data_IF_229303297031
#
_entry.id   IF_229303297031
#
_cell.length_a   1.000
_cell.length_b   1.000
_cell.length_c   1.000
_cell.angle_alpha   90.00
_cell.angle_beta   90.00
_cell.angle_gamma   90.00
#
_symmetry.space_group_name_H-M   'P 1'
#
loop_
_entity.id
_entity.type
_entity.pdbx_description
1 polymer ?
#
# COMPACT_ATOMS: atom_id res chain seq x y z
N UNK A 1 -53.59 17.56 -20.01
CA UNK A 1 -52.33 17.33 -19.35
C UNK A 1 -51.03 18.01 -19.77
N UNK A 2 -50.48 18.76 -19.55
CA UNK A 2 -48.67 19.13 -20.00
C UNK A 2 -48.22 17.76 -19.47
N UNK A 3 -47.41 17.65 -20.52
CA UNK A 3 -46.43 16.64 -20.39
C UNK A 3 -45.01 17.96 -20.37
N UNK A 4 -44.53 17.84 -19.00
CA UNK A 4 -43.18 18.44 -18.87
C UNK A 4 -42.17 17.77 -19.49
N UNK A 5 -41.76 17.41 -20.77
CA UNK A 5 -40.85 16.53 -21.08
C UNK A 5 -38.97 17.34 -20.53
N UNK A 6 -38.96 16.32 -19.34
CA UNK A 6 -37.93 16.65 -18.58
C UNK A 6 -36.66 16.59 -19.41
N UNK A 7 -35.91 17.67 -20.22
CA UNK A 7 -34.92 17.99 -21.16
C UNK A 7 -33.68 17.34 -20.19
N UNK A 8 -33.55 16.10 -19.92
CA UNK A 8 -31.76 15.64 -20.19
C UNK A 8 -31.30 16.30 -20.20
N UNK A 9 -30.77 17.45 -19.85
CA UNK A 9 -29.53 18.01 -20.36
C UNK A 9 -28.20 17.06 -20.31
N UNK A 10 -27.75 17.00 -21.28
CA UNK A 10 -26.24 16.21 -21.62
C UNK A 10 -25.63 16.98 -20.42
N UNK A 11 -24.39 16.05 -20.42
CA UNK A 11 -23.36 16.72 -19.45
C UNK A 11 -23.02 17.33 -20.02
N UNK A 12 -21.94 18.82 -19.79
CA UNK A 12 -21.27 19.48 -20.76
C UNK A 12 -20.22 18.75 -21.41
N UNK A 13 -19.78 19.01 -22.42
CA UNK A 13 -18.89 18.30 -23.36
C UNK A 13 -17.53 18.52 -22.98
N UNK A 14 -16.55 17.61 -22.88
CA UNK A 14 -15.45 17.71 -22.40
C UNK A 14 -14.08 19.07 -21.64
N UNK A 15 -14.59 18.94 -20.03
CA UNK A 15 -13.50 18.79 -19.41
C UNK A 15 -12.13 17.72 -18.73
N UNK A 16 -11.14 17.86 -19.04
CA UNK A 16 -10.10 16.59 -18.58
C UNK A 16 -10.58 16.16 -17.14
N UNK A 17 -11.10 14.48 -17.08
CA UNK A 17 -10.92 14.26 -15.82
C UNK A 17 -9.40 13.94 -15.12
N UNK A 18 -9.22 14.25 -14.30
CA UNK A 18 -8.16 13.34 -13.11
C UNK A 18 -7.98 12.20 -12.75
N UNK A 19 -7.47 11.30 -13.18
CA UNK A 19 -7.32 10.10 -12.53
C UNK A 19 -5.85 10.19 -11.10
N UNK A 20 -6.31 10.29 -10.08
CA UNK A 20 -5.79 10.24 -8.78
C UNK A 20 -5.32 8.70 -8.23
N UNK A 21 -3.66 8.71 -8.37
CA UNK A 21 -3.70 7.61 -7.46
C UNK A 21 -2.25 7.81 -5.96
N UNK A 22 -2.17 7.08 -5.64
CA UNK A 22 -1.14 6.87 -4.28
C UNK A 22 -0.66 5.79 -3.71
N UNK A 23 -0.07 6.31 -2.54
CA UNK A 23 -0.23 5.02 -1.48
C UNK A 23 -0.23 3.89 -1.83
N UNK A 24 0.49 3.14 -3.33
CA UNK A 24 0.39 1.73 -3.74
C UNK A 24 1.58 0.89 -2.56
N UNK A 25 2.63 1.33 -1.77
CA UNK A 25 2.98 0.42 -0.92
C UNK A 25 3.65 -0.38 -0.99
N UNK A 26 4.10 -0.58 -2.23
CA UNK A 26 4.52 -1.75 -2.82
C UNK A 26 3.26 -3.33 -3.33
N UNK A 27 1.98 -2.70 -3.31
CA UNK A 27 1.10 -3.82 -3.33
C UNK A 27 0.95 -3.90 -5.05
N UNK A 28 1.77 -4.94 -5.52
CA UNK A 28 2.19 -4.97 -6.98
C UNK A 28 0.98 -5.60 -7.52
N UNK A 29 0.08 -6.73 -6.32
CA UNK A 29 -1.22 -7.50 -6.86
C UNK A 29 -2.21 -7.13 -5.88
N UNK A 30 -3.26 -7.94 -6.09
CA UNK A 30 -4.77 -7.20 -5.31
C UNK A 30 -4.47 -7.70 -4.10
N UNK A 31 -4.55 -6.83 -3.09
CA UNK A 31 -4.13 -7.14 -1.30
C UNK A 31 -5.56 -8.02 -1.30
N UNK A 32 -5.38 -9.07 -0.98
CA UNK A 32 -6.80 -9.63 -0.17
C UNK A 32 -6.66 -11.48 -0.72
N UNK A 33 -6.20 -11.93 0.53
CA UNK A 33 -6.41 -13.61 0.82
C UNK A 33 -7.40 -14.21 0.29
N UNK A 34 -8.41 -13.79 -0.07
CA UNK A 34 -9.86 -13.66 -0.14
C UNK A 34 -10.57 -13.06 -1.54
N UNK A 35 -11.07 -13.74 -2.18
CA UNK A 35 -11.92 -12.97 -3.39
C UNK A 35 -12.77 -12.16 -3.25
N UNK A 36 -13.37 -11.58 -1.67
CA UNK A 36 -14.05 -10.56 -1.39
C UNK A 36 -13.36 -9.72 -1.35
N UNK A 37 -12.14 -10.08 -0.47
CA UNK A 37 -10.99 -8.64 -0.71
C UNK A 37 -10.56 -8.39 -1.26
N UNK A 38 -9.71 -9.17 -2.07
CA UNK A 38 -9.14 -8.62 -3.39
C UNK A 38 -9.25 -7.51 -4.27
N UNK A 39 -8.69 -6.07 -3.89
CA UNK A 39 -8.72 -5.11 -4.37
C UNK A 39 -7.48 -4.41 -5.21
N UNK A 40 -7.41 -3.43 -6.09
CA UNK A 40 -6.08 -3.31 -6.65
C UNK A 40 -5.29 -4.03 -7.69
N UNK A 41 -4.08 -3.86 -7.16
CA UNK A 41 -2.88 -4.60 -7.89
C UNK A 41 -2.93 -3.64 -9.70
N UNK A 42 -1.64 -3.69 -10.12
CA UNK A 42 -1.05 -3.44 -11.24
C UNK A 42 -2.04 -4.09 -12.34
N UNK A 43 -2.14 -5.00 -12.14
CA UNK A 43 -2.88 -6.07 -13.29
C UNK A 43 -4.51 -5.17 -13.32
N UNK A 44 -5.36 -5.11 -12.49
CA UNK A 44 -6.54 -4.57 -13.09
C UNK A 44 -6.86 -2.66 -12.81
N UNK A 45 -5.16 -2.28 -12.47
CA UNK A 45 -4.95 -0.24 -12.66
C UNK A 45 -4.71 -0.57 -14.35
N UNK A 46 -3.86 -1.57 -14.96
CA UNK A 46 -3.84 -1.71 -16.20
C UNK A 46 -5.22 -1.86 -17.00
N UNK A 47 -6.00 -2.64 -16.80
CA UNK A 47 -6.95 -3.09 -17.01
C UNK A 47 -8.09 -1.85 -17.02
N UNK A 48 -8.12 -1.17 -15.75
CA UNK A 48 -8.81 0.16 -15.18
C UNK A 48 -8.32 1.04 -16.36
N UNK A 49 -6.98 1.54 -16.70
CA UNK A 49 -6.87 2.32 -17.93
C UNK A 49 -6.86 2.16 -19.13
N UNK A 50 -7.07 0.74 -19.93
CA UNK A 50 -7.48 0.27 -21.14
C UNK A 50 -9.00 0.60 -21.25
N UNK A 51 -9.45 0.72 -20.12
CA UNK A 51 -11.18 0.57 -20.45
C UNK A 51 -11.51 2.50 -20.13
N UNK A 52 -10.46 3.04 -19.70
CA UNK A 52 -11.40 4.44 -20.12
C UNK A 52 -10.27 5.05 -21.25
N UNK A 53 -9.78 4.46 -22.19
CA UNK A 53 -9.24 4.90 -23.27
C UNK A 53 -7.85 5.66 -23.39
N UNK A 54 -7.63 5.92 -24.43
CA UNK A 54 -6.17 6.84 -24.40
C UNK A 54 -6.32 8.04 -24.48
N UNK A 55 -7.35 8.84 -24.33
CA UNK A 55 -7.68 10.30 -24.00
C UNK A 55 -8.66 10.88 -23.32
N UNK A 56 -8.58 11.81 -22.80
CA UNK A 56 -9.66 12.79 -22.22
C UNK A 56 -9.50 12.57 -20.58
N UNK A 57 -8.54 12.52 -20.19
CA UNK A 57 -8.17 12.42 -18.54
C UNK A 57 -6.27 12.71 -18.29
N UNK A 58 -5.93 12.47 -17.26
CA UNK A 58 -4.40 12.76 -16.39
C UNK A 58 -4.66 11.92 -15.90
N UNK A 59 -3.35 11.25 -15.28
CA UNK A 59 -3.14 10.28 -14.51
C UNK A 59 -2.40 11.09 -13.73
N UNK A 60 -2.75 11.24 -12.57
CA UNK A 60 -1.93 12.02 -11.15
C UNK A 60 -1.57 10.71 -10.09
N UNK A 61 -0.13 11.03 -9.63
CA UNK A 61 0.03 10.03 -8.64
C UNK A 61 0.82 10.70 -7.29
N UNK A 62 0.28 10.27 -6.19
CA UNK A 62 0.83 11.18 -5.07
C UNK A 62 1.90 10.26 -4.80
N UNK A 63 2.51 9.89 -4.87
CA UNK A 63 3.73 8.49 -4.74
C UNK A 63 3.35 7.64 -3.47
N UNK A 64 4.67 7.60 -2.26
CA UNK A 64 4.69 6.62 -1.84
C UNK A 64 4.49 5.30 -2.32
N UNK A 65 4.71 5.22 -3.54
CA UNK A 65 4.53 3.40 -4.82
C UNK A 65 6.06 2.59 -4.05
N UNK A 66 6.96 2.89 -3.89
CA UNK A 66 8.08 2.25 -3.49
C UNK A 66 8.26 1.56 -2.07
N UNK A 67 8.31 0.52 -2.08
CA UNK A 67 9.61 -0.25 -0.55
C UNK A 67 10.31 0.30 -0.40
N UNK A 68 10.70 -0.82 1.20
CA UNK A 68 11.89 -0.52 2.03
C UNK A 68 12.98 -1.18 0.69
N UNK A 69 14.69 -0.93 0.46
CA UNK A 69 15.37 -1.08 -0.20
C UNK A 69 15.79 -2.99 -0.45
N UNK A 70 15.30 -3.23 -0.59
CA UNK A 70 14.99 -5.04 -0.41
C UNK A 70 15.81 -5.74 -1.74
N UNK A 71 16.41 -6.34 -2.13
CA UNK A 71 15.81 -6.68 -3.82
C UNK A 71 14.58 -7.34 -4.24
N UNK A 72 13.64 -7.82 -3.54
CA UNK A 72 11.82 -7.97 -3.54
C UNK A 72 11.36 -6.51 -3.97
N UNK A 73 12.32 -5.56 -2.98
CA UNK A 73 11.39 -4.36 -2.93
C UNK A 73 11.86 -4.01 -4.51
N UNK A 74 12.71 -3.99 -4.96
CA UNK A 74 13.38 -3.25 -6.17
C UNK A 74 12.46 -4.16 -7.44
N UNK A 75 12.31 -5.29 -7.39
CA UNK A 75 11.53 -5.98 -8.55
C UNK A 75 10.14 -5.56 -8.60
N UNK A 76 9.79 -5.18 -7.30
CA UNK A 76 8.16 -4.73 -6.97
C UNK A 76 8.54 -3.03 -7.85
N UNK A 77 9.32 -2.34 -7.55
CA UNK A 77 9.45 -0.85 -7.73
C UNK A 77 9.45 -1.63 -9.16
N UNK A 78 10.30 -2.01 -10.23
CA UNK A 78 10.21 -2.36 -11.53
C UNK A 78 8.77 -2.39 -12.37
N UNK A 79 8.29 -3.25 -11.93
CA UNK A 79 6.59 -3.57 -12.21
C UNK A 79 5.89 -2.03 -12.31
N UNK A 80 6.14 -1.54 -11.08
CA UNK A 80 5.22 0.14 -10.88
C UNK A 80 5.78 1.07 -12.17
N UNK A 81 7.59 1.01 -12.27
CA UNK A 81 7.55 2.33 -13.38
C UNK A 81 7.45 1.39 -14.74
N UNK A 82 6.79 0.23 -15.04
CA UNK A 82 6.98 -0.50 -16.01
C UNK A 82 5.18 0.45 -16.63
N UNK A 83 4.66 -0.08 -15.36
CA UNK A 83 2.84 0.66 -15.29
C UNK A 83 3.01 2.27 -16.44
N UNK A 84 3.69 2.61 -14.65
CA UNK A 84 3.70 4.64 -15.19
C UNK A 84 4.24 4.83 -16.08
N UNK A 85 5.30 4.06 -17.10
CA UNK A 85 5.32 4.35 -18.29
C UNK A 85 4.15 3.67 -19.54
N UNK A 86 3.87 2.41 -19.07
CA UNK A 86 3.19 1.84 -20.20
C UNK A 86 1.48 2.81 -20.36
N UNK A 87 1.22 3.83 -18.57
CA UNK A 87 -0.26 4.21 -19.46
C UNK A 87 0.59 5.74 -19.22
N UNK A 88 1.35 6.13 -19.42
CA UNK A 88 2.29 7.45 -19.57
C UNK A 88 1.41 8.23 -18.52
N UNK A 89 1.97 8.25 -17.29
CA UNK A 89 1.89 8.83 -15.71
C UNK A 89 2.31 10.19 -16.47
N UNK A 90 1.29 11.22 -16.07
CA UNK A 90 1.95 12.87 -16.33
C UNK A 90 2.45 13.67 -15.31
N UNK A 91 2.26 13.23 -14.20
CA UNK A 91 2.58 14.04 -12.74
C UNK A 91 3.21 12.87 -11.94
N UNK A 92 4.11 12.59 -11.43
CA UNK A 92 3.75 12.42 -9.83
C UNK A 92 4.65 12.84 -8.73
N UNK A 93 4.16 13.15 -7.32
CA UNK A 93 4.24 13.54 -6.27
C UNK A 93 5.05 12.90 -5.42
N UNK A 94 6.46 12.73 -5.64
CA UNK A 94 7.41 12.04 -4.45
C UNK A 94 7.39 11.88 -3.32
N UNK A 95 6.86 10.88 -2.79
CA UNK A 95 6.38 11.10 -1.13
C UNK A 95 7.91 10.24 -0.65
N UNK A 96 7.49 9.92 1.21
CA UNK A 96 8.60 9.71 2.31
C UNK A 96 9.12 8.22 1.41
N UNK A 97 8.28 7.45 1.12
CA UNK A 97 9.22 6.12 0.44
C UNK A 97 10.26 6.28 -0.79
N UNK A 98 10.06 7.20 -1.79
CA UNK A 98 10.62 7.41 -2.93
C UNK A 98 11.92 8.32 -1.76
N UNK A 99 11.66 9.21 -1.17
CA UNK A 99 13.07 9.57 -0.82
C UNK A 99 13.75 9.20 0.58
N UNK A 100 13.35 7.47 1.02
CA UNK A 100 14.09 6.51 1.25
C UNK A 100 15.03 6.36 1.02
N UNK A 101 14.98 6.30 -0.63
CA UNK A 101 16.11 5.24 -1.34
C UNK A 101 17.33 6.28 -1.74
N UNK A 102 17.23 7.73 -1.15
CA UNK A 102 18.07 8.65 -1.63
C UNK A 102 17.86 9.48 -3.06
N UNK A 103 18.67 10.08 -2.93
CA UNK A 103 18.95 10.96 -4.58
C UNK A 103 19.22 10.07 -5.02
N UNK A 104 19.49 9.11 -5.54
CA UNK A 104 20.28 7.97 -6.68
C UNK A 104 18.98 6.93 -6.90
N UNK A 105 17.75 6.68 -5.66
CA UNK A 105 16.99 6.25 -5.85
C UNK A 105 15.61 6.69 -6.72
N UNK A 106 15.77 8.19 -6.45
CA UNK A 106 14.83 9.08 -7.45
C UNK A 106 15.91 9.08 -8.92
N UNK A 107 16.82 9.18 -9.18
CA UNK A 107 17.60 9.24 -10.02
C UNK A 107 17.26 8.21 -10.50
N UNK A 108 17.25 6.60 -10.31
CA UNK A 108 17.42 5.35 -10.58
C UNK A 108 15.99 5.35 -12.15
N UNK A 109 15.27 6.13 -11.78
CA UNK A 109 13.75 5.75 -12.76
C UNK A 109 13.02 7.24 -13.25
N UNK A 110 13.38 7.33 -14.10
CA UNK A 110 13.31 8.38 -15.09
C UNK A 110 11.29 8.15 -15.48
N UNK A 111 10.66 9.07 -13.71
CA UNK A 111 9.40 9.38 -13.57
C UNK A 111 9.18 10.49 -13.56
N UNK A 112 7.68 10.93 -14.01
CA UNK A 112 7.67 12.48 -14.36
C UNK A 112 7.32 13.29 -12.83
N UNK A 113 8.51 13.29 -11.90
CA UNK A 113 8.37 13.91 -10.64
C UNK A 113 8.00 15.35 -10.81
N UNK A 114 7.33 16.02 -10.07
CA UNK A 114 6.65 16.85 -10.19
C UNK A 114 6.83 17.74 -8.27
N UNK A 115 7.82 18.97 -7.81
CA UNK A 115 7.88 18.90 -6.79
C UNK A 115 8.31 20.37 -6.87
N UNK A 116 7.30 21.33 -6.23
CA UNK A 116 7.85 22.74 -6.27
C UNK A 116 8.68 23.54 -5.56
N UNK A 117 8.77 23.04 -3.93
CA UNK A 117 9.34 23.10 -2.90
C UNK A 117 10.75 22.07 -3.07
N UNK A 118 11.30 21.70 -3.94
CA UNK A 118 12.57 21.08 -3.87
C UNK A 118 13.71 22.03 -3.89
N UNK A 119 14.61 22.04 -3.21
CA UNK A 119 16.28 23.12 -3.66
C UNK A 119 16.87 22.35 -4.15
N UNK A 120 18.07 22.34 -4.39
CA UNK A 120 19.09 21.79 -5.13
C UNK A 120 18.71 21.36 -6.23
N UNK A 121 19.80 20.46 -6.97
CA UNK A 121 19.28 19.49 -8.19
C UNK A 121 18.63 18.15 -7.45
N UNK A 122 17.87 17.75 -8.20
CA UNK A 122 17.17 16.39 -8.28
C UNK A 122 16.75 15.72 -9.39
N UNK A 123 16.89 14.80 -9.79
CA UNK A 123 17.05 14.31 -11.08
C UNK A 123 15.29 14.00 -11.65
N UNK A 124 14.88 14.13 -12.74
CA UNK A 124 13.79 14.14 -13.15
C UNK A 124 12.39 15.07 -12.93
N UNK A 125 13.16 15.82 -12.10
CA UNK A 125 11.65 16.76 -11.12
C UNK A 125 11.64 17.83 -11.66
N UNK A 126 10.54 18.22 -12.00
CA UNK A 126 9.67 19.58 -12.74
C UNK A 126 8.97 20.17 -11.51
N UNK A 127 9.50 21.55 -11.59
CA UNK A 127 8.84 22.64 -10.58
C UNK A 127 7.40 23.15 -10.82
N UNK A 128 6.98 22.51 -11.87
CA UNK A 128 5.52 23.36 -12.57
C UNK A 128 5.29 22.27 -13.92
N UNK A 129 3.62 22.02 -14.22
CA UNK A 129 3.60 21.53 -15.34
C UNK A 129 2.46 22.27 -16.07
N UNK A 130 2.45 22.14 -17.29
CA UNK A 130 0.75 22.67 -18.04
C UNK A 130 -0.10 21.62 -18.82
N UNK A 131 -0.84 21.34 -18.85
CA UNK A 131 -1.97 20.22 -19.67
C UNK A 131 -2.77 20.55 -19.70
N UNK A 132 -3.55 20.89 -20.71
CA UNK A 132 -5.44 21.29 -21.13
C UNK A 132 -5.76 22.38 -20.39
N UNK A 133 -5.50 23.49 -20.09
CA UNK A 133 -5.25 24.47 -19.52
C UNK A 133 -5.46 24.53 -18.05
N UNK A 134 -4.58 23.64 -17.30
CA UNK A 134 -4.34 23.51 -15.95
C UNK A 134 -2.75 23.56 -15.93
N UNK A 135 -2.32 24.76 -14.73
CA UNK A 135 -0.60 24.16 -14.33
C UNK A 135 -0.58 23.57 -12.87
N UNK A 136 0.13 23.15 -12.90
CA UNK A 136 0.19 21.33 -11.57
C UNK A 136 1.54 21.88 -10.88
N UNK A 137 1.42 22.19 -9.90
CA UNK A 137 2.58 21.93 -8.85
C UNK A 137 2.32 20.92 -7.64
N UNK A 138 3.41 20.62 -7.13
CA UNK A 138 3.62 19.80 -5.78
C UNK A 138 4.36 20.19 -4.85
N UNK A 139 4.09 19.80 -3.36
CA UNK A 139 4.10 20.16 -2.50
C UNK A 139 4.33 18.86 -1.68
N UNK A 140 5.61 18.76 -1.00
CA UNK A 140 5.72 17.58 0.00
C UNK A 140 6.48 18.41 1.25
N UNK A 141 5.82 18.22 2.18
CA UNK A 141 5.94 18.73 3.73
C UNK A 141 7.16 18.35 4.23
N UNK A 142 8.51 19.48 4.84
CA UNK A 142 9.78 18.65 4.99
C UNK A 142 9.35 18.15 6.36
N UNK A 143 8.05 17.98 7.13
CA UNK A 143 7.87 17.67 8.45
C UNK A 143 8.23 15.64 8.11
N UNK A 144 7.58 15.51 7.44
CA UNK A 144 7.77 13.57 7.16
C UNK A 144 8.80 13.63 6.98
N UNK A 145 10.03 14.27 5.98
CA UNK A 145 11.24 13.95 5.65
C UNK A 145 12.44 14.57 7.26
N UNK A 146 11.66 14.59 8.27
CA UNK A 146 12.82 15.14 9.48
C UNK A 146 13.54 14.00 10.09
N UNK A 147 12.78 12.64 10.15
CA UNK A 147 13.26 11.53 10.63
C UNK A 147 13.63 10.57 10.18
N UNK A 148 14.35 9.79 10.47
CA UNK A 148 14.59 7.90 9.86
C UNK A 148 16.03 8.05 8.57
N UNK A 149 15.53 7.25 7.76
CA UNK A 149 15.71 7.14 6.58
C UNK A 149 15.45 8.09 5.32
N UNK A 150 13.81 8.83 5.74
CA UNK A 150 13.61 9.56 4.85
C UNK A 150 14.39 11.23 5.01
N UNK A 151 15.07 10.74 5.86
CA UNK A 151 15.69 12.32 6.12
C UNK A 151 15.96 13.26 5.03
N UNK A 152 15.53 14.31 4.96
CA UNK A 152 16.33 15.25 3.86
C UNK A 152 16.13 16.20 3.96
N UNK A 153 17.40 17.53 3.77
CA UNK A 153 17.49 18.80 3.64
C UNK A 153 16.88 19.32 2.52
N UNK A 154 16.75 18.50 0.70
CA UNK A 154 16.32 18.91 0.12
C UNK A 154 14.87 20.00 -0.03
N UNK A 155 14.18 19.64 0.82
CA UNK A 155 12.67 20.60 0.81
C UNK A 155 12.64 21.95 1.27
N UNK A 156 12.12 22.48 0.63
CA UNK A 156 11.83 24.11 1.85
C UNK A 156 10.41 24.19 2.70
N UNK A 157 10.01 24.73 3.86
CA UNK A 157 9.08 24.81 3.88
C UNK A 157 7.68 25.26 3.47
N UNK A 158 6.61 25.48 4.15
CA UNK A 158 5.37 25.86 3.14
C UNK A 158 5.35 27.49 3.18
N UNK A 159 6.29 28.31 3.65
CA UNK A 159 6.47 29.70 3.31
C UNK A 159 7.16 30.40 2.28
N UNK A 160 7.84 29.46 1.94
CA UNK A 160 9.03 29.56 0.87
C UNK A 160 8.43 28.55 -0.80
N UNK A 161 7.74 27.73 -0.09
CA UNK A 161 7.00 27.05 -1.52
C UNK A 161 5.50 28.05 -2.07
N UNK A 162 5.05 28.80 -0.35
CA UNK A 162 3.51 30.01 -1.40
C UNK A 162 4.23 31.14 -2.13
N UNK A 163 5.81 31.41 -1.22
CA UNK A 163 6.32 32.36 -2.45
C UNK A 163 6.92 32.18 -3.64
N UNK A 164 7.57 31.03 -3.99
CA UNK A 164 7.81 30.44 -5.38
C UNK A 164 6.43 30.15 -6.02
N UNK A 165 5.47 29.46 -5.48
CA UNK A 165 4.12 29.42 -6.40
C UNK A 165 3.67 30.53 -6.90
N UNK A 166 3.60 31.40 -6.02
CA UNK A 166 3.42 32.51 -6.30
C UNK A 166 3.73 33.34 -7.50
N UNK A 167 5.22 33.46 -8.01
CA UNK A 167 6.02 33.69 -8.96
C UNK A 167 5.83 32.44 -9.99
N UNK A 168 5.62 31.56 -9.64
CA UNK A 168 5.71 30.61 -11.04
C UNK A 168 4.21 30.79 -11.55
N UNK A 169 3.14 30.95 -10.57
CA UNK A 169 1.86 30.64 -11.03
C UNK A 169 1.40 32.20 -12.28
N UNK A 170 1.08 31.82 -13.25
CA UNK A 170 0.42 32.36 -14.47
C UNK A 170 -1.27 32.04 -14.20
N UNK A 171 -1.80 33.47 -14.43
CA UNK A 171 -2.82 34.20 -14.81
C UNK A 171 -4.22 33.32 -15.39
N UNK A 172 -3.25 32.69 -16.96
CA UNK A 172 -3.66 32.07 -17.78
C UNK A 172 -3.74 30.54 -17.73
N UNK A 173 -3.68 30.02 -16.81
CA UNK A 173 -4.05 28.47 -16.51
C UNK A 173 -4.45 28.47 -14.81
N UNK A 174 -5.40 27.35 -14.98
CA UNK A 174 -5.71 26.96 -13.68
C UNK A 174 -5.16 26.05 -12.78
N UNK A 175 -5.19 26.30 -11.41
CA UNK A 175 -4.20 25.97 -10.80
C UNK A 175 -4.53 24.52 -9.82
N UNK A 176 -3.68 23.25 -10.19
CA UNK A 176 -3.79 22.00 -9.53
C UNK A 176 -2.61 21.89 -8.78
N UNK A 177 -2.58 21.93 -6.57
CA UNK A 177 -1.48 20.87 -6.67
C UNK A 177 -1.54 20.15 -6.28
N UNK A 178 -1.05 19.20 -6.13
CA UNK A 178 -0.74 17.89 -5.58
C UNK A 178 -0.07 17.94 -3.91
N UNK A 179 -0.39 17.45 -3.12
CA UNK A 179 -0.05 17.96 -2.04
C UNK A 179 0.28 16.72 -0.72
N UNK A 180 1.01 16.83 -0.25
CA UNK A 180 1.05 15.99 1.34
C UNK A 180 1.82 16.47 2.18
N UNK A 181 1.44 16.81 2.91
CA UNK A 181 1.62 17.89 4.61
C UNK A 181 0.18 17.92 5.22
N UNK A 182 0.61 18.14 6.53
CA UNK A 182 -0.02 18.34 7.95
C UNK A 182 -1.39 19.21 7.58
N UNK A 183 -2.76 19.26 8.37
CA UNK A 183 -3.43 20.01 8.22
C UNK A 183 -3.54 21.73 7.57
N UNK A 184 -2.35 22.17 8.96
CA UNK A 184 -2.13 23.34 8.68
C UNK A 184 -1.22 24.11 7.70
N UNK A 185 -0.62 23.08 6.84
CA UNK A 185 -0.01 23.80 5.88
C UNK A 185 -0.77 23.70 4.70
N UNK A 186 -2.28 22.81 5.20
CA UNK A 186 -3.49 22.45 3.76
C UNK A 186 -4.26 23.79 3.87
N UNK A 187 -4.69 24.43 5.22
CA UNK A 187 -5.31 25.57 5.32
C UNK A 187 -4.49 26.87 5.20
N UNK A 188 -2.93 26.68 5.12
CA UNK A 188 -1.93 28.24 4.91
C UNK A 188 -2.28 28.25 3.49
N UNK A 189 -2.18 26.71 2.79
CA UNK A 189 -2.29 26.56 1.16
C UNK A 189 -3.70 27.29 0.49
N UNK A 190 -4.52 26.24 1.02
CA UNK A 190 -6.06 27.24 0.78
C UNK A 190 -6.45 28.59 0.80
N UNK A 191 -5.69 28.79 2.14
CA UNK A 191 -5.71 30.34 2.43
C UNK A 191 -5.44 31.61 1.41
N UNK A 192 -4.58 30.59 0.64
CA UNK A 192 -3.52 31.26 -0.46
C UNK A 192 -4.56 31.78 -1.76
N UNK A 193 -5.47 31.18 -2.23
CA UNK A 193 -6.31 31.21 -2.78
C UNK A 193 -5.54 30.98 -4.48
N UNK A 194 -4.50 30.38 -4.25
CA UNK A 194 -3.48 29.89 -5.52
C UNK A 194 -3.80 29.18 -6.30
N UNK A 195 -4.30 27.79 -5.91
CA UNK A 195 -4.96 26.52 -6.41
C UNK A 195 -6.46 26.72 -6.31
N UNK A 196 -7.02 26.36 -7.65
CA UNK A 196 -8.78 26.15 -7.70
C UNK A 196 -8.62 24.31 -7.51
N UNK A 197 -7.92 23.61 -7.29
CA UNK A 197 -8.10 22.12 -6.96
C UNK A 197 -6.56 21.75 -6.07
N UNK A 198 -6.67 21.26 -5.04
CA UNK A 198 -6.02 20.60 -4.62
C UNK A 198 -5.85 18.64 -3.97
N UNK A 199 -5.29 18.08 -4.32
CA UNK A 199 -5.28 16.57 -4.33
C UNK A 199 -4.49 16.45 -3.04
N UNK A 200 -5.25 16.34 -1.93
CA UNK A 200 -3.92 15.89 -0.68
C UNK A 200 -3.93 14.03 -0.84
N UNK A 201 -2.60 13.90 -0.70
CA UNK A 201 -2.28 12.78 -0.11
C UNK A 201 -2.89 11.70 0.79
N UNK A 202 -3.46 10.52 0.84
CA UNK A 202 -4.06 9.68 1.79
C UNK A 202 -2.66 9.31 2.88
N UNK A 203 -3.26 9.90 4.48
CA UNK A 203 -2.24 9.66 5.24
C UNK A 203 -2.65 8.50 6.21
N UNK A 204 -3.42 8.19 5.75
CA UNK A 204 -3.86 7.24 7.20
C UNK A 204 -2.79 5.72 7.29
N UNK A 205 -3.06 5.63 8.09
CA UNK A 205 -1.82 4.30 8.78
C UNK A 205 -2.09 2.88 8.23
N UNK A 206 -3.36 2.93 8.51
CA UNK A 206 -4.26 1.71 7.73
C UNK A 206 -5.50 1.32 7.46
N UNK A 207 -5.64 0.65 6.33
CA UNK A 207 -6.95 1.06 5.46
C UNK A 207 -8.20 1.02 6.41
N UNK A 208 -8.77 0.70 8.09
CA UNK A 208 -9.45 1.46 8.50
C UNK A 208 -9.36 2.59 9.51
N UNK A 209 -8.45 3.16 9.06
CA UNK A 209 -8.40 4.43 9.52
C UNK A 209 -8.18 5.67 8.50
N UNK A 210 -8.28 5.29 7.09
CA UNK A 210 -8.59 5.97 6.03
C UNK A 210 -9.64 6.67 5.81
N UNK A 211 -9.40 7.77 5.75
CA UNK A 211 -10.56 8.86 5.18
C UNK A 211 -10.56 9.63 3.86
N UNK A 212 -11.04 9.02 2.90
CA UNK A 212 -11.32 9.36 1.43
C UNK A 212 -11.52 10.75 0.86
N UNK A 213 -12.80 11.52 2.03
CA UNK A 213 -13.55 12.41 1.95
C UNK A 213 -12.99 13.22 3.08
N UNK A 214 -12.63 14.51 3.44
CA UNK A 214 -13.16 15.33 4.58
C UNK A 214 -12.87 16.74 4.36
N UNK A 215 -13.34 17.31 5.31
CA UNK A 215 -13.71 19.18 5.16
C UNK A 215 -12.74 19.91 5.74
N UNK A 216 -12.12 20.81 5.39
CA UNK A 216 -11.17 21.94 6.52
C UNK A 216 -11.78 23.17 5.60
N UNK A 217 -11.68 24.40 6.01
CA UNK A 217 -12.35 25.51 5.81
C UNK A 217 -13.32 25.77 4.84
N UNK A 218 -14.22 24.95 5.02
CA UNK A 218 -15.93 24.19 4.52
C UNK A 218 -15.60 24.24 3.40
N UNK A 219 -14.60 23.82 2.77
CA UNK A 219 -13.82 23.30 1.74
C UNK A 219 -13.99 21.59 1.76
N UNK A 220 -14.31 20.42 0.83
CA UNK A 220 -14.31 19.46 0.63
C UNK A 220 -13.19 18.95 0.00
N UNK A 221 -12.42 17.87 0.22
CA UNK A 221 -11.37 17.20 -0.07
C UNK A 221 -11.11 15.81 -0.50
N UNK A 222 -10.63 15.11 -1.49
CA UNK A 222 -10.44 13.97 -1.93
C UNK A 222 -9.52 13.24 -1.79
N UNK A 223 -9.22 12.07 -1.14
CA UNK A 223 -7.57 11.12 -1.30
C UNK A 223 -7.92 10.13 -1.90
N UNK A 224 -6.97 9.44 -3.06
CA UNK A 224 -7.07 8.01 -3.23
C UNK A 224 -7.19 7.00 -2.18
N UNK A 225 -7.60 6.13 -2.54
CA UNK A 225 -7.79 4.82 -1.23
C UNK A 225 -6.24 4.25 -1.23
N UNK A 226 -5.53 3.77 0.05
CA UNK A 226 -4.06 2.97 0.53
C UNK A 226 -4.37 2.30 -0.96
N UNK A 227 -2.92 1.73 -0.71
CA UNK A 227 -2.55 0.57 -1.53
C UNK A 227 -3.08 -0.02 -3.15
N UNK A 228 -3.27 0.88 -3.49
CA UNK A 228 -4.03 1.22 -5.34
C UNK A 228 -5.13 0.59 -5.34
N UNK A 229 -5.94 0.15 -4.24
CA UNK A 229 -7.40 -0.49 -3.89
C UNK A 229 -8.14 0.27 -5.31
N UNK A 230 -8.23 1.91 -5.36
CA UNK A 230 -9.03 2.42 -6.60
C UNK A 230 -8.59 3.43 -7.14
N UNK A 231 -8.74 4.01 -8.31
CA UNK A 231 -8.18 5.59 -8.73
C UNK A 231 -9.81 6.39 -8.00
N UNK A 232 -9.28 7.64 -7.49
CA UNK A 232 -10.30 8.50 -7.53
C UNK A 232 -10.16 9.60 -8.93
N UNK A 233 -11.37 9.10 -9.24
CA UNK A 233 -11.66 10.15 -9.96
C UNK A 233 -12.44 11.44 -10.29
N UNK A 234 -11.79 12.83 -10.57
CA UNK A 234 -12.01 13.65 -10.45
C UNK A 234 -12.40 14.18 -11.71
N UNK A 235 -13.68 15.20 -11.78
CA UNK A 235 -14.23 16.26 -12.60
C UNK A 235 -13.34 17.69 -11.95
N UNK A 236 -12.44 18.17 -12.71
CA UNK A 236 -11.56 19.49 -12.00
C UNK A 236 -12.90 21.02 -12.06
N UNK A 237 -13.60 20.51 -13.17
CA UNK A 237 -14.52 21.55 -12.97
C UNK A 237 -16.03 21.65 -12.60
N UNK A 238 -16.34 20.32 -11.95
CA UNK A 238 -17.37 20.66 -10.83
C UNK A 238 -16.87 20.11 -9.46
N UNK A 239 -15.94 21.56 -9.22
CA UNK A 239 -15.45 21.88 -8.03
C UNK A 239 -14.62 21.13 -7.03
N UNK A 240 -14.10 20.34 -7.62
CA UNK A 240 -13.34 19.45 -7.47
C UNK A 240 -13.97 17.97 -6.73
N UNK A 241 -15.41 17.88 -7.03
CA UNK A 241 -16.36 16.42 -6.64
C UNK A 241 -15.27 15.17 -7.38
N UNK A 242 -15.22 14.30 -6.16
CA UNK A 242 -14.54 12.92 -6.77
C UNK A 242 -15.56 11.84 -6.34
N UNK A 243 -15.45 11.01 -6.98
CA UNK A 243 -15.30 9.46 -6.68
C UNK A 243 -14.85 8.52 -6.84
N UNK A 244 -14.18 7.60 -6.02
CA UNK A 244 -13.21 6.23 -5.79
C UNK A 244 -14.04 5.50 -6.59
N UNK A 245 -13.32 4.78 -7.47
CA UNK A 245 -13.36 3.69 -8.64
C UNK A 245 -12.12 2.44 -8.22
N UNK A 246 -13.53 1.90 -7.22
CA UNK A 246 -12.89 0.97 -6.96
C UNK A 246 -12.12 -0.47 -7.12
N UNK A 247 -10.96 -0.76 -7.33
CA UNK A 247 -10.29 -1.98 -8.12
C UNK A 247 -10.81 -3.58 -8.12
N UNK A 248 -11.81 -3.49 -7.66
CA UNK A 248 -12.38 -5.01 -6.83
C UNK A 248 -12.59 -5.95 -8.10
N UNK A 249 -12.82 -7.19 -8.12
CA UNK A 249 -12.95 -8.77 -8.45
C UNK A 249 -14.26 -8.34 -10.13
N UNK A 250 -14.83 -7.23 -10.00
CA UNK A 250 -15.41 -6.61 -11.10
C UNK A 250 -13.97 -5.93 -12.14
N UNK A 251 -13.02 -5.82 -11.71
CA UNK A 251 -12.34 -5.11 -12.51
C UNK A 251 -11.06 -6.55 -13.12
N UNK A 252 -11.26 -6.45 -14.46
CA UNK A 252 -10.54 -8.08 -14.60
C UNK A 252 -9.13 -8.06 -14.47
N UNK A 253 -8.22 -9.33 -14.03
CA UNK A 253 -6.81 -8.62 -14.41
C UNK A 253 -6.30 -8.54 -16.09
N UNK A 254 -5.16 -7.73 -16.19
CA UNK A 254 -4.97 -7.68 -17.49
C UNK A 254 -3.60 -8.44 -18.05
N UNK A 255 -4.13 -9.47 -18.84
CA UNK A 255 -3.75 -10.66 -19.44
C UNK A 255 -2.06 -10.32 -19.59
N UNK A 256 -2.15 -8.92 -20.38
CA UNK A 256 -0.62 -8.53 -20.89
C UNK A 256 0.23 -8.18 -19.75
N UNK A 257 0.51 -8.95 -18.35
CA UNK A 257 1.00 -8.56 -17.02
C UNK A 257 1.65 -9.96 -16.69
N UNK A 258 1.29 -11.35 -17.50
CA UNK A 258 0.80 -12.59 -16.98
C UNK A 258 2.53 -13.17 -16.96
N UNK A 259 3.58 -12.70 -18.18
CA UNK A 259 4.64 -12.85 -18.45
C UNK A 259 5.84 -11.99 -17.37
N UNK A 260 5.60 -10.82 -16.67
CA UNK A 260 6.16 -10.12 -16.21
C UNK A 260 5.85 -10.64 -14.23
N UNK A 261 4.97 -11.17 -14.02
CA UNK A 261 4.46 -12.12 -12.93
C UNK A 261 5.30 -12.99 -12.68
N UNK A 262 4.92 -13.96 -14.06
CA UNK A 262 5.95 -15.08 -13.59
C UNK A 262 7.79 -15.24 -13.78
N UNK A 263 8.07 -13.64 -14.46
CA UNK A 263 9.63 -13.52 -14.07
C UNK A 263 9.71 -12.96 -12.62
N UNK A 264 8.53 -12.07 -11.95
CA UNK A 264 9.20 -11.50 -10.73
C UNK A 264 8.90 -12.69 -9.51
N UNK A 265 7.91 -13.86 -9.52
CA UNK A 265 7.51 -14.66 -8.84
C UNK A 265 8.87 -15.57 -8.70
N UNK A 266 9.51 -15.80 -10.39
CA UNK A 266 10.74 -16.65 -10.12
C UNK A 266 12.51 -16.01 -9.67
N UNK A 267 12.15 -14.40 -9.70
CA UNK A 267 13.24 -13.99 -9.15
C UNK A 267 12.89 -13.84 -7.32
N UNK A 268 11.72 -13.85 -7.04
CA UNK A 268 11.72 -13.52 -6.10
C UNK A 268 11.82 -15.52 -4.84
N UNK A 269 11.63 -16.25 -6.05
CA UNK A 269 11.85 -17.73 -5.40
C UNK A 269 13.44 -17.76 -5.35
N UNK A 270 14.31 -17.25 -6.56
CA UNK A 270 15.58 -17.39 -6.71
C UNK A 270 15.78 -16.44 -5.51
N UNK A 271 16.00 -15.04 -4.83
CA UNK A 271 16.06 -14.20 -3.96
C UNK A 271 16.06 -15.64 -2.69
N UNK A 272 14.98 -16.08 -2.44
CA UNK A 272 14.54 -16.70 -1.12
C UNK A 272 15.69 -17.72 -1.07
N UNK A 273 15.45 -18.45 -2.17
CA UNK A 273 16.78 -19.58 -1.72
C UNK A 273 18.16 -19.38 -1.92
N UNK A 274 18.91 -18.24 -2.21
CA UNK A 274 20.07 -17.36 -1.77
C UNK A 274 19.92 -17.02 -0.56
N UNK A 275 19.10 -16.55 -0.01
CA UNK A 275 18.56 -16.16 1.57
C UNK A 275 18.94 -17.37 2.49
N UNK A 276 18.27 -18.24 2.32
CA UNK A 276 18.74 -19.75 2.65
C UNK A 276 19.97 -20.42 2.81
N UNK A 277 21.16 -20.18 2.10
CA UNK A 277 22.12 -20.78 2.14
C UNK A 277 22.92 -19.01 2.96
N UNK A 278 22.63 -18.24 3.41
CA UNK A 278 23.36 -17.61 4.19
C UNK A 278 22.57 -17.05 5.83
N UNK A 279 21.10 -17.57 5.99
CA UNK A 279 20.83 -18.31 7.03
C UNK A 279 21.04 -19.38 7.93
N UNK A 280 21.66 -20.07 6.91
CA UNK A 280 22.37 -21.44 6.91
C UNK A 280 24.05 -21.32 8.40
N UNK A 281 24.39 -20.31 7.83
CA UNK A 281 25.34 -19.88 8.44
C UNK A 281 25.41 -19.02 9.85
N UNK A 282 24.06 -18.47 9.67
CA UNK A 282 24.19 -17.68 11.41
C UNK A 282 23.66 -19.06 12.54
N UNK A 283 24.15 -19.36 13.19
CA UNK A 283 24.33 -19.87 14.46
C UNK A 283 22.71 -20.18 14.58
N UNK A 284 22.46 -20.89 15.66
CA UNK A 284 20.82 -21.24 15.96
C UNK A 284 20.65 -20.62 16.56
N UNK A 285 19.10 -18.92 16.25
CA UNK A 285 18.94 -18.68 16.97
C UNK A 285 17.34 -18.87 17.25
N UNK A 286 16.92 -20.00 16.52
CA UNK A 286 15.51 -20.32 17.03
C UNK A 286 14.86 -20.14 18.06
N UNK A 287 13.95 -19.02 17.70
CA UNK A 287 12.89 -19.61 19.73
C UNK A 287 11.68 -20.32 19.88
N UNK A 288 11.07 -20.36 18.34
CA UNK A 288 9.88 -21.32 18.69
C UNK A 288 10.13 -22.47 18.50
N UNK A 289 9.28 -23.72 19.31
CA UNK A 289 9.49 -25.20 19.93
C UNK A 289 8.43 -25.96 18.55
N UNK A 290 7.65 -25.02 18.19
CA UNK A 290 6.36 -25.86 17.01
C UNK A 290 5.54 -26.65 17.62
N UNK A 291 4.08 -26.42 17.00
CA UNK A 291 2.89 -27.25 17.59
C UNK A 291 3.20 -28.41 17.92
N UNK A 292 4.34 -29.43 17.40
CA UNK A 292 4.75 -30.80 18.18
C UNK A 292 4.90 -31.02 19.51
N UNK A 293 5.59 -29.32 19.49
CA UNK A 293 6.25 -29.57 21.60
C UNK A 293 5.03 -29.51 22.61
N UNK A 294 4.23 -28.64 21.88
CA UNK A 294 2.79 -28.27 23.08
C UNK A 294 2.22 -29.57 23.26
N UNK A 295 1.58 -30.71 22.20
CA UNK A 295 0.65 -31.19 21.70
C UNK A 295 0.98 -32.21 22.84
N UNK A 296 2.58 -32.64 22.64
CA UNK A 296 2.38 -33.67 24.07
C UNK A 296 2.26 -33.55 25.53
N UNK A 297 1.49 -32.29 26.02
CA UNK A 297 0.89 -32.11 26.80
C UNK A 297 -0.41 -31.57 26.69
N UNK A 298 -0.63 -31.08 25.70
CA UNK A 298 -1.70 -30.25 25.29
C UNK A 298 -2.63 -31.45 24.37
N UNK A 299 -2.64 -32.40 24.50
CA UNK A 299 -3.57 -33.61 23.38
C UNK A 299 -4.72 -32.68 22.71
N UNK A 300 -5.59 -32.72 23.83
CA UNK A 300 -7.33 -32.14 23.14
C UNK A 300 -7.19 -30.80 22.82
N UNK A 301 -6.25 -29.80 23.24
CA UNK A 301 -6.04 -28.48 22.42
C UNK A 301 -5.47 -28.66 21.05
N UNK A 302 -4.54 -29.63 20.48
CA UNK A 302 -4.21 -30.11 19.43
C UNK A 302 -4.90 -30.31 18.34
N UNK A 303 -5.66 -31.32 19.05
CA UNK A 303 -7.07 -32.11 18.19
C UNK A 303 -8.12 -30.93 17.58
N UNK A 304 -8.19 -29.84 18.97
CA UNK A 304 -8.98 -28.84 18.02
C UNK A 304 -8.06 -28.12 17.73
N UNK A 305 -7.39 -27.70 17.32
CA UNK A 305 -6.07 -26.78 16.70
C UNK A 305 -5.89 -27.59 15.11
N UNK A 306 -5.71 -28.98 15.22
CA UNK A 306 -5.56 -29.55 13.66
C UNK A 306 -6.41 -29.15 12.72
N UNK A 307 -8.17 -29.22 13.32
CA UNK A 307 -8.91 -28.72 12.16
C UNK A 307 -9.23 -27.51 11.76
N UNK A 308 -8.07 -26.71 12.31
CA UNK A 308 -8.07 -24.89 11.56
C UNK A 308 -7.38 -25.35 10.39
N UNK A 309 -7.62 -24.09 9.67
CA UNK A 309 -7.48 -23.71 8.63
C UNK A 309 -5.88 -23.00 8.81
N UNK A 310 -5.63 -22.63 9.72
CA UNK A 310 -3.85 -22.49 10.59
C UNK A 310 -3.29 -23.29 10.63
N UNK A 311 -3.45 -24.78 11.10
CA UNK A 311 -2.69 -26.21 11.23
C UNK A 311 -2.57 -25.98 9.54
N UNK A 312 -3.19 -25.95 8.44
CA UNK A 312 -2.82 -26.12 7.24
C UNK A 312 -2.57 -24.62 6.42
N UNK A 313 -2.24 -23.72 7.05
CA UNK A 313 -2.02 -22.53 6.13
C UNK A 313 -1.20 -22.30 5.09
N UNK A 314 0.20 -23.07 5.05
CA UNK A 314 1.22 -23.22 4.14
C UNK A 314 0.63 -23.65 2.63
N UNK A 315 -0.47 -24.96 2.80
CA UNK A 315 -0.57 -25.55 1.60
C UNK A 315 -1.03 -24.64 0.57
N UNK A 316 -2.08 -23.61 1.33
CA UNK A 316 -2.58 -22.39 0.39
C UNK A 316 -1.60 -21.83 -0.78
N UNK A 317 -0.23 -21.79 0.04
CA UNK A 317 1.17 -20.96 -0.90
C UNK A 317 0.98 -22.06 -1.68
N UNK A 318 1.81 -23.07 -1.36
CA UNK A 318 1.86 -24.40 -2.37
C UNK A 318 1.22 -24.66 -3.49
N UNK A 319 -0.72 -24.49 -3.31
CA UNK A 319 -1.45 -24.43 -4.28
C UNK A 319 -1.17 -23.02 -5.06
N UNK A 320 -1.10 -21.89 -4.64
CA UNK A 320 -1.17 -20.63 -5.08
C UNK A 320 0.17 -19.84 -5.88
N UNK A 321 1.53 -20.95 -5.84
CA UNK A 321 2.98 -21.05 -6.31
C UNK A 321 3.52 -19.86 -5.56
N UNK A 322 3.39 -20.06 -4.30
CA UNK A 322 3.88 -18.73 -3.65
C UNK A 322 4.63 -19.00 -2.35
N UNK A 323 4.82 -20.67 -2.09
CA UNK A 323 6.01 -20.79 -0.73
C UNK A 323 7.15 -20.38 -0.66
N UNK A 324 7.28 -19.36 -1.90
CA UNK A 324 8.87 -19.09 -1.60
C UNK A 324 8.36 -17.38 -1.51
N UNK A 325 7.10 -16.65 -1.29
CA UNK A 325 7.21 -15.13 -1.58
C UNK A 325 7.10 -14.62 0.34
N UNK A 326 7.82 -13.82 0.68
CA UNK A 326 7.73 -13.11 1.95
C UNK A 326 6.93 -12.56 2.31
N UNK A 327 6.03 -11.92 1.24
CA UNK A 327 4.86 -11.15 1.73
C UNK A 327 3.81 -12.32 2.07
N UNK A 328 3.85 -13.25 1.54
CA UNK A 328 2.52 -14.26 2.01
C UNK A 328 3.43 -15.41 2.96
N UNK A 329 4.29 -15.50 3.25
CA UNK A 329 5.40 -16.77 4.28
C UNK A 329 5.07 -15.79 5.87
N UNK A 330 4.85 -14.71 5.67
CA UNK A 330 4.90 -14.00 7.25
C UNK A 330 3.69 -14.68 7.85
N UNK A 331 2.50 -14.50 7.48
CA UNK A 331 1.57 -15.01 7.80
C UNK A 331 0.56 -16.33 7.61
N UNK A 332 1.43 -17.23 6.91
CA UNK A 332 1.28 -18.69 6.85
C UNK A 332 2.07 -19.55 7.32
N UNK A 333 3.29 -19.07 8.12
CA UNK A 333 4.50 -19.95 8.83
C UNK A 333 4.56 -19.60 10.36
N UNK A 334 4.80 -20.63 11.24
CA UNK A 334 5.20 -19.75 12.47
C UNK A 334 6.75 -19.00 12.48
N UNK A 335 6.74 -17.88 12.80
CA UNK A 335 7.40 -16.69 13.32
C UNK A 335 8.87 -17.00 11.93
N UNK A 336 8.14 -16.11 11.01
CA UNK A 336 8.94 -15.96 9.90
C UNK A 336 9.74 -14.87 10.53
N UNK A 337 10.83 -14.69 9.84
CA UNK A 337 11.50 -13.81 10.45
C UNK A 337 12.06 -13.12 11.75
N UNK A 338 11.34 -13.70 12.64
CA UNK A 338 11.55 -13.36 14.15
C UNK A 338 11.97 -14.86 15.00
N UNK A 339 12.80 -15.44 14.37
CA UNK A 339 13.86 -16.87 14.85
C UNK A 339 12.60 -17.85 14.73
N UNK A 340 11.63 -18.07 13.58
CA UNK A 340 10.96 -18.97 13.23
C UNK A 340 11.64 -19.71 12.20
N UNK A 341 10.42 -20.29 10.80
CA UNK A 341 10.83 -20.75 9.75
C UNK A 341 11.73 -19.95 8.99
N UNK A 342 12.39 -20.93 8.93
CA UNK A 342 13.25 -20.52 7.23
C UNK A 342 12.75 -20.99 5.84
N UNK A 343 12.61 -22.80 6.05
CA UNK A 343 12.10 -23.22 5.00
C UNK A 343 11.48 -24.45 5.40
N UNK A 344 10.48 -25.33 3.94
CA UNK A 344 10.59 -26.38 4.31
C UNK A 344 11.39 -27.80 4.97
N UNK A 345 12.49 -27.59 4.33
CA UNK A 345 13.45 -28.51 4.65
C UNK A 345 14.76 -27.93 5.81
N UNK A 346 14.52 -26.77 6.46
CA UNK A 346 15.28 -26.42 8.10
C UNK A 346 14.51 -26.29 8.80
N UNK A 347 12.86 -26.16 8.48
CA UNK A 347 12.60 -26.15 9.83
C UNK A 347 10.75 -26.33 9.25
N UNK A 348 10.94 -27.96 8.99
CA UNK A 348 9.32 -28.96 8.70
C UNK A 348 8.43 -28.60 9.73
N UNK A 349 8.40 -28.69 11.18
CA UNK A 349 7.97 -28.19 12.59
C UNK A 349 7.20 -26.97 12.25
N UNK A 350 7.73 -25.90 11.70
CA UNK A 350 7.40 -24.37 11.73
C UNK A 350 6.42 -23.99 10.24
N UNK A 351 6.55 -25.03 9.17
CA UNK A 351 5.54 -24.80 8.32
C UNK A 351 4.89 -24.38 7.98
N UNK A 352 3.36 -24.58 8.66
CA UNK A 352 1.82 -23.52 8.83
C UNK A 352 2.25 -23.18 10.33
N UNK A 353 1.54 -22.23 10.50
CA UNK A 353 0.93 -21.23 11.86
C UNK A 353 0.89 -22.71 12.91
N UNK A 354 1.41 -22.09 14.21
CA UNK A 354 1.20 -23.27 15.23
C UNK A 354 1.12 -22.44 16.31
N UNK A 355 1.29 -23.25 17.83
CA UNK A 355 0.16 -22.44 19.16
C UNK A 355 0.98 -21.61 19.26
N UNK A 356 2.19 -21.15 19.10
CA UNK A 356 3.33 -19.70 19.40
C UNK A 356 3.20 -18.75 18.78
N UNK A 357 2.07 -18.98 17.49
CA UNK A 357 1.75 -17.76 17.01
C UNK A 357 0.40 -17.01 17.35
N UNK A 358 -0.38 -17.90 17.72
CA UNK A 358 -1.77 -17.27 18.77
C UNK A 358 -1.05 -17.22 20.85
N UNK A 359 -0.31 -18.00 21.00
CA UNK A 359 -0.24 -17.99 22.74
C UNK A 359 1.38 -17.46 23.11
N UNK A 360 2.03 -17.16 21.84
CA UNK A 360 3.52 -17.16 21.92
C UNK A 360 4.17 -17.91 22.56
N UNK A 361 5.56 -17.62 22.55
CA UNK A 361 6.80 -18.75 22.53
C UNK A 361 6.32 -18.97 24.17
N UNK A 362 7.04 -20.61 24.03
CA UNK A 362 6.92 -21.15 25.60
C UNK A 362 8.19 -21.11 26.43
N UNK A 363 7.20 -20.32 27.70
CA UNK A 363 8.07 -19.87 28.59
C UNK A 363 9.12 -20.87 28.85
N UNK A 364 10.25 -20.53 29.69
CA UNK A 364 10.81 -21.48 30.20
C UNK A 364 10.36 -21.78 31.74
N UNK A 365 10.31 -23.31 31.84
CA UNK A 365 9.72 -23.85 33.35
C UNK A 365 8.57 -23.75 33.23
N UNK A 366 7.85 -23.86 32.29
CA UNK A 366 6.25 -23.80 31.67
C UNK A 366 6.06 -25.40 31.99
N UNK A 367 7.30 -26.60 31.82
CA UNK A 367 7.05 -27.51 31.81
C UNK A 367 6.86 -28.50 33.24
N UNK A 368 6.90 -27.38 34.10
CA UNK A 368 7.16 -27.95 35.72
C UNK A 368 6.41 -26.76 36.28
N UNK A 369 5.51 -26.04 36.39
CA UNK A 369 4.64 -24.92 36.81
C UNK A 369 3.11 -25.08 36.35
N UNK A 370 2.34 -25.65 37.58
CA UNK A 370 0.91 -25.72 37.11
C UNK A 370 -0.21 -24.50 37.11
N UNK A 371 0.59 -23.75 38.13
CA UNK A 371 0.07 -22.17 38.04
C UNK A 371 0.22 -21.38 37.36
N UNK A 372 1.27 -21.59 35.77
CA UNK A 372 0.70 -21.15 34.83
C UNK A 372 -0.38 -20.62 34.43
N UNK A 373 -1.45 -21.84 34.60
CA UNK A 373 -2.54 -20.95 34.55
C UNK A 373 -3.21 -19.97 34.70
N UNK A 374 -2.57 -19.71 35.88
CA UNK A 374 -3.09 -18.04 36.27
C UNK A 374 -2.12 -17.20 35.78
N UNK A 375 -1.17 -17.39 34.99
CA UNK A 375 -0.56 -16.12 34.53
C UNK A 375 -0.14 -16.51 32.99
N UNK A 376 -0.66 -16.77 32.40
CA UNK A 376 -0.72 -17.21 31.06
C UNK A 376 -1.66 -15.57 30.80
N UNK A 377 -1.40 -14.85 29.07
CA UNK A 377 -2.21 -14.21 28.26
C UNK A 377 -3.22 -14.75 27.70
N UNK A 378 -4.12 -13.83 27.90
CA UNK A 378 -4.87 -14.24 26.59
C UNK A 378 -4.90 -14.09 25.11
N UNK A 379 -5.24 -14.79 24.40
CA UNK A 379 -5.00 -14.41 22.89
C UNK A 379 -5.98 -13.39 23.01
N UNK A 380 -5.48 -12.42 21.88
CA UNK A 380 -6.66 -11.26 22.01
C UNK A 380 -6.81 -10.66 20.54
N UNK A 381 -7.78 -9.65 20.09
CA UNK A 381 -7.75 -9.17 18.44
C UNK A 381 -6.88 -8.70 18.24
N UNK A 382 -5.46 -8.57 18.89
CA UNK A 382 -4.27 -7.98 18.34
C UNK A 382 -3.12 -8.55 17.63
N UNK A 383 -3.60 -10.27 18.26
CA UNK A 383 -2.62 -11.62 17.87
C UNK A 383 -3.43 -11.62 16.13
N UNK A 384 -4.64 -11.74 16.16
CA UNK A 384 -5.54 -12.09 15.11
C UNK A 384 -4.86 -10.62 13.73
N UNK A 385 -5.33 -9.51 14.37
CA UNK A 385 -5.22 -8.39 13.74
C UNK A 385 -3.59 -8.64 13.18
N UNK A 386 -2.51 -9.63 13.39
CA UNK A 386 -1.08 -9.50 12.82
C UNK A 386 -1.27 -10.11 11.45
N UNK A 387 -2.36 -10.66 10.62
CA UNK A 387 -2.55 -11.14 9.67
C UNK A 387 -4.15 -11.21 9.27
N UNK A 388 -4.94 -10.84 9.88
CA UNK A 388 -6.91 -10.29 9.68
C UNK A 388 -7.01 -9.02 9.40
N UNK A 389 -6.36 -8.15 8.58
CA UNK A 389 -6.52 -6.50 8.47
C UNK A 389 -7.36 -6.48 7.04
N UNK A 390 -7.77 -4.54 7.52
CA UNK A 390 -8.20 -4.18 5.76
C UNK A 390 -9.20 -5.24 4.87
N UNK A 391 -8.06 -5.48 3.63
CA UNK A 391 -8.44 -5.78 2.24
C UNK A 391 -7.94 -7.59 2.47
N UNK A 392 -7.09 -7.84 3.28
CA UNK A 392 -6.17 -9.17 3.61
C UNK A 392 -7.07 -9.72 4.00
N UNK A 393 -8.14 -9.49 4.91
CA UNK A 393 -9.34 -9.86 5.09
C UNK A 393 -10.30 -9.54 5.20
N UNK A 394 -11.26 -8.63 4.52
CA UNK A 394 -12.52 -7.72 4.92
C UNK A 394 -13.85 -8.65 5.38
N UNK A 395 -13.57 -10.11 5.67
CA UNK A 395 -14.80 -10.53 6.47
C UNK A 395 -14.23 -10.96 8.10
N UNK A 396 -12.95 -10.53 8.30
CA UNK A 396 -13.08 -10.53 9.73
C UNK A 396 -13.67 -10.29 10.80
N UNK A 397 -13.87 -10.85 11.70
CA UNK A 397 -14.82 -10.22 12.60
C UNK A 397 -13.98 -11.02 14.12
N UNK A 398 -13.53 -10.35 15.05
CA UNK A 398 -12.88 -11.46 16.21
C UNK A 398 -14.00 -12.40 16.75
N UNK A 399 -15.17 -11.54 17.11
CA UNK A 399 -16.00 -11.83 17.98
C UNK A 399 -16.93 -13.09 16.92
N UNK A 400 -16.72 -13.88 15.87
CA UNK A 400 -17.83 -14.22 15.05
C UNK A 400 -16.45 -15.33 14.28
N UNK A 401 -14.88 -14.79 14.58
CA UNK A 401 -14.10 -15.97 14.22
C UNK A 401 -13.34 -16.62 15.19
N UNK A 402 -13.35 -15.93 16.26
CA UNK A 402 -12.22 -16.34 17.61
C UNK A 402 -12.75 -17.57 18.36
N UNK A 403 -14.71 -17.51 18.31
CA UNK A 403 -15.10 -18.28 18.72
C UNK A 403 -15.35 -19.67 18.14
N UNK A 404 -14.60 -19.94 16.93
CA UNK A 404 -14.59 -21.10 16.24
C UNK A 404 -13.30 -21.64 16.09
N UNK A 405 -12.26 -20.81 17.12
CA UNK A 405 -10.80 -21.91 17.16
C UNK A 405 -10.25 -21.49 18.40
N UNK A 406 -11.49 -21.40 19.56
CA UNK A 406 -10.81 -20.95 20.91
C UNK A 406 -10.78 -22.41 21.58
N UNK A 407 -10.24 -23.09 22.44
CA UNK A 407 -10.04 -24.32 23.27
C UNK A 407 -9.38 -24.05 24.65
#
# INVERSE_FOLDING_TARGET
>A
MLLLSLLYLAPPAWGVEFLVTGEFQGEIRPCGCSKAGERGGIERLSSYFKTKGPKGWLWLDLGNFAVEPTDQGELKNDLFYKLYRQHRLFAMLPGPREFAMGKRGIAKRRLPFLLTNHQGELAYTERIKHKEGWQFFGFLSPELLSLGVHKTDLLEGVGAFLARAKTLRSKEWRGVLLFRGNPKELELIQGSGLFEVILPANQAKSEETQQLEFELAQQKFFSPPLQGQGVLELNPESQGAGRVAWLGPQTPLDPTWAKDFAQYDKKVETLFLSSLASQAKLGDKRVYKGTGYCVNCHQAQGEAFEQSKHAHAFDSLEKAGRAHDPDCIVCHTQGYNKGGFLSTELTPNLVHLGCENCHGLAPEGHEKDLEYKKNRKPVTQLVCKGCHYGSHDPRFSFETAYPKIKH
#
